data_IF_919885378579
#
_entry.id   IF_919885378579
#
_cell.length_a   1.000
_cell.length_b   1.000
_cell.length_c   1.000
_cell.angle_alpha   90.00
_cell.angle_beta   90.00
_cell.angle_gamma   90.00
#
_symmetry.space_group_name_H-M   'P 1'
#
loop_
_entity.id
_entity.type
_entity.pdbx_description
1 polymer ?
#
# COMPACT_ATOMS: atom_id res chain seq x y z
N UNK A 1 20.91 18.44 -2.17
CA UNK A 1 20.91 18.32 -0.75
C UNK A 1 19.96 18.48 -0.06
N UNK A 2 19.09 17.55 -0.04
CA UNK A 2 17.90 17.42 0.98
C UNK A 2 17.87 16.75 2.58
N UNK A 3 18.64 16.43 2.79
CA UNK A 3 18.97 15.37 4.01
C UNK A 3 20.07 16.15 4.97
N UNK A 4 19.55 17.27 6.15
CA UNK A 4 20.53 17.42 7.15
C UNK A 4 21.07 16.91 8.12
N UNK A 5 20.55 15.63 8.48
CA UNK A 5 20.52 14.94 9.84
C UNK A 5 20.67 13.59 9.42
N UNK A 6 21.09 12.41 9.67
CA UNK A 6 21.40 11.00 9.26
C UNK A 6 19.19 10.85 9.70
N UNK A 7 18.77 10.96 11.14
CA UNK A 7 17.43 10.65 11.72
C UNK A 7 17.00 10.91 10.23
N UNK A 8 16.75 12.26 9.30
CA UNK A 8 15.93 12.53 8.09
C UNK A 8 16.01 11.84 7.29
N UNK A 9 17.27 10.93 6.85
CA UNK A 9 17.67 9.94 5.84
C UNK A 9 16.76 9.03 5.60
N UNK A 10 17.30 8.33 7.35
CA UNK A 10 16.16 7.07 7.79
C UNK A 10 15.10 7.44 7.64
N UNK A 11 13.96 8.65 8.79
CA UNK A 11 12.66 8.69 8.37
C UNK A 11 12.30 8.54 6.72
N UNK A 12 13.10 9.33 5.84
CA UNK A 12 12.21 9.35 4.60
C UNK A 12 12.50 8.16 3.81
N UNK A 13 13.90 7.14 4.25
CA UNK A 13 13.26 6.00 3.72
C UNK A 13 12.86 4.99 3.81
N UNK A 14 12.36 5.29 5.35
CA UNK A 14 10.91 4.06 5.59
C UNK A 14 9.66 5.01 5.68
N UNK A 15 9.52 6.13 4.68
CA UNK A 15 8.68 6.68 4.21
C UNK A 15 8.22 6.25 3.04
N UNK A 16 9.66 6.01 2.53
CA UNK A 16 9.39 5.62 1.12
C UNK A 16 8.74 3.90 1.09
N UNK A 17 9.49 3.14 1.66
CA UNK A 17 9.58 1.81 2.08
C UNK A 17 7.97 1.32 2.28
N UNK A 18 7.28 2.50 3.64
CA UNK A 18 6.07 2.54 3.67
C UNK A 18 4.81 2.74 2.00
N UNK A 19 5.41 3.51 1.71
CA UNK A 19 4.41 3.64 0.45
C UNK A 19 4.53 3.10 -0.43
N UNK A 20 5.63 2.43 -0.89
CA UNK A 20 5.88 1.23 -1.70
C UNK A 20 5.02 0.23 -1.56
N UNK A 21 4.95 -0.50 0.15
CA UNK A 21 4.42 -1.45 0.53
C UNK A 21 2.71 -0.86 0.15
N UNK A 22 2.59 0.27 0.88
CA UNK A 22 0.96 0.52 0.32
C UNK A 22 0.70 0.16 -0.90
N UNK A 23 1.69 0.64 -2.18
CA UNK A 23 1.20 0.72 -3.18
C UNK A 23 1.27 -0.65 -3.71
N UNK A 24 2.01 -1.98 -3.61
CA UNK A 24 1.83 -3.03 -3.52
C UNK A 24 0.46 -3.49 -3.03
N UNK A 25 0.30 -3.39 -2.00
CA UNK A 25 -1.18 -3.65 -1.31
C UNK A 25 -2.07 -3.27 -2.02
N UNK A 26 -2.32 -1.92 -2.55
CA UNK A 26 -3.81 -1.68 -3.06
C UNK A 26 -3.79 -1.89 -4.24
N UNK A 27 -2.50 -2.34 -5.25
CA UNK A 27 -2.28 -3.09 -6.45
C UNK A 27 -3.35 -4.29 -6.65
N UNK A 28 -2.94 -5.21 -5.49
CA UNK A 28 -3.01 -6.48 -5.13
C UNK A 28 -4.74 -6.24 -4.32
N UNK A 29 -5.06 -5.73 -3.62
CA UNK A 29 -6.27 -5.08 -3.40
C UNK A 29 -7.70 -5.11 -4.86
N UNK A 30 -6.77 -4.12 -5.66
CA UNK A 30 -7.51 -4.25 -6.87
C UNK A 30 -7.63 -5.47 -7.26
N UNK A 31 -6.58 -5.83 -7.65
CA UNK A 31 -6.67 -7.06 -8.84
C UNK A 31 -8.26 -8.22 -8.32
N UNK A 32 -7.70 -8.20 -6.55
CA UNK A 32 -8.83 -9.23 -5.84
C UNK A 32 -9.97 -8.99 -5.97
N UNK A 33 -10.24 -7.28 -5.64
CA UNK A 33 -11.98 -6.84 -5.99
C UNK A 33 -12.06 -7.29 -7.64
N UNK A 34 -10.96 -6.92 -8.52
CA UNK A 34 -11.91 -6.95 -9.91
C UNK A 34 -12.22 -8.46 -9.99
N UNK A 35 -11.33 -9.86 -9.56
CA UNK A 35 -11.83 -10.97 -9.45
C UNK A 35 -12.65 -11.12 -9.34
N UNK A 36 -13.75 -11.05 -7.94
CA UNK A 36 -14.52 -11.29 -7.47
C UNK A 36 -16.01 -10.63 -8.27
N UNK A 37 -15.68 -8.96 -8.84
CA UNK A 37 -16.62 -8.57 -9.67
C UNK A 37 -16.77 -9.23 -10.74
N UNK A 38 -15.66 -9.90 -11.02
CA UNK A 38 -15.93 -10.62 -12.51
C UNK A 38 -16.53 -11.93 -12.51
N UNK A 39 -16.76 -12.51 -10.85
CA UNK A 39 -17.12 -14.06 -10.60
C UNK A 39 -18.38 -13.31 -10.30
N UNK A 40 -18.73 -12.45 -9.61
CA UNK A 40 -20.40 -11.57 -9.41
C UNK A 40 -20.98 -11.38 -10.80
N UNK A 41 -20.52 -11.24 -11.53
CA UNK A 41 -20.89 -10.85 -12.95
C UNK A 41 -21.10 -12.24 -13.99
N UNK A 42 -20.05 -13.42 -13.76
CA UNK A 42 -20.47 -14.61 -14.13
C UNK A 42 -21.27 -15.69 -13.77
N UNK A 43 -21.40 -15.31 -12.49
CA UNK A 43 -22.58 -16.24 -11.78
C UNK A 43 -24.19 -15.24 -12.08
N UNK A 44 -24.47 -14.12 -12.67
CA UNK A 44 -25.47 -13.82 -13.04
C UNK A 44 -25.69 -14.77 -14.19
N UNK A 45 -26.65 -15.86 -14.02
CA UNK A 45 -26.50 -16.89 -14.94
C UNK A 45 -27.20 -16.41 -16.42
N UNK A 46 -28.02 -17.11 -17.34
CA UNK A 46 -28.51 -16.53 -18.69
C UNK A 46 -29.94 -17.19 -17.92
N UNK A 47 -29.91 -18.13 -17.10
CA UNK A 47 -31.17 -18.45 -16.76
C UNK A 47 -31.97 -17.29 -16.44
N UNK A 48 -31.24 -16.11 -15.76
CA UNK A 48 -32.51 -15.02 -14.62
C UNK A 48 -32.14 -14.06 -15.53
N UNK A 49 -31.62 -13.80 -16.56
CA UNK A 49 -31.59 -12.66 -17.77
C UNK A 49 -32.88 -13.25 -18.51
N UNK A 50 -32.84 -15.04 -19.16
CA UNK A 50 -34.14 -15.21 -19.87
C UNK A 50 -35.11 -14.89 -19.53
N UNK A 51 -35.36 -14.79 -17.83
CA UNK A 51 -36.75 -15.32 -17.04
C UNK A 51 -36.98 -13.63 -16.41
N UNK A 52 -35.71 -12.59 -16.74
CA UNK A 52 -36.38 -11.03 -16.99
C UNK A 52 -37.12 -11.04 -18.24
N UNK A 53 -36.30 -11.21 -19.42
CA UNK A 53 -36.91 -10.94 -20.73
C UNK A 53 -39.05 -11.36 -20.57
N UNK A 54 -38.52 -12.71 -20.33
CA UNK A 54 -39.67 -13.35 -20.37
C UNK A 54 -40.83 -12.82 -19.28
N UNK A 55 -40.43 -12.12 -17.95
CA UNK A 55 -41.31 -11.36 -17.27
C UNK A 55 -41.62 -10.11 -17.69
N UNK A 56 -40.59 -9.38 -18.65
CA UNK A 56 -41.35 -8.08 -19.52
C UNK A 56 -42.47 -8.49 -20.68
N UNK A 57 -41.88 -9.31 -20.83
CA UNK A 57 -42.93 -9.83 -22.65
C UNK A 57 -44.03 -10.30 -22.01
N UNK A 58 -44.09 -10.96 -20.87
CA UNK A 58 -45.57 -11.26 -20.91
C UNK A 58 -46.48 -10.69 -19.66
N UNK A 59 -45.99 -9.78 -19.38
CA UNK A 59 -46.63 -8.77 -18.01
C UNK A 59 -46.53 -7.33 -18.97
N UNK A 60 -45.89 -6.61 -19.50
CA UNK A 60 -45.40 -5.65 -20.03
C UNK A 60 -45.61 -4.86 -21.56
N UNK A 61 -46.31 -5.68 -21.93
CA UNK A 61 -47.24 -5.74 -23.38
C UNK A 61 -47.98 -4.77 -24.02
N UNK A 62 -48.27 -4.27 -23.45
CA UNK A 62 -49.26 -3.19 -24.18
C UNK A 62 -49.74 -2.09 -23.49
N UNK A 63 -49.15 -1.32 -21.98
CA UNK A 63 -49.73 -0.49 -21.72
C UNK A 63 -49.09 -0.38 -20.25
N UNK A 64 -47.42 0.02 -19.99
CA UNK A 64 -46.81 0.42 -18.71
C UNK A 64 -45.90 1.72 -18.59
N UNK A 65 -45.83 2.22 -17.27
CA UNK A 65 -45.10 3.14 -17.29
C UNK A 65 -44.02 2.68 -17.04
N UNK A 66 -42.99 4.06 -17.45
CA UNK A 66 -41.53 3.13 -17.29
C UNK A 66 -40.54 3.02 -15.42
N UNK A 67 -41.27 3.77 -14.51
CA UNK A 67 -41.60 3.47 -13.49
C UNK A 67 -41.91 2.13 -12.91
N UNK A 68 -43.01 2.05 -13.47
CA UNK A 68 -43.86 0.39 -13.13
C UNK A 68 -42.78 -0.59 -13.41
N UNK A 69 -42.44 -0.72 -15.07
CA UNK A 69 -41.06 -1.72 -15.40
C UNK A 69 -40.15 -1.28 -14.28
N UNK A 70 -39.78 -0.45 -14.21
CA UNK A 70 -38.42 0.35 -13.38
C UNK A 70 -38.42 -0.86 -11.54
N UNK A 71 -39.39 -0.44 -11.35
CA UNK A 71 -39.77 -0.88 -9.86
C UNK A 71 -40.00 -2.37 -9.67
N UNK A 72 -40.70 -3.26 -10.61
CA UNK A 72 -40.44 -4.75 -11.04
C UNK A 72 -38.95 -4.83 -10.80
N UNK A 73 -38.19 -4.35 -11.89
CA UNK A 73 -37.16 -4.99 -12.44
C UNK A 73 -36.17 -4.91 -10.95
N UNK A 74 -36.42 -3.50 -10.27
CA UNK A 74 -35.56 -3.62 -8.95
C UNK A 74 -36.20 -4.78 -8.02
N UNK A 75 -37.16 -4.90 -7.57
CA UNK A 75 -38.07 -6.12 -6.94
C UNK A 75 -36.83 -7.21 -7.21
N UNK A 76 -36.97 -7.93 -8.54
CA UNK A 76 -36.29 -8.95 -9.10
C UNK A 76 -34.23 -9.11 -8.82
N UNK A 77 -33.91 -7.59 -9.06
CA UNK A 77 -32.18 -7.77 -9.10
C UNK A 77 -32.29 -6.45 -8.44
N UNK A 78 -31.86 -6.59 -6.75
CA UNK A 78 -31.27 -5.35 -6.16
C UNK A 78 -29.92 -5.12 -5.92
N UNK A 79 -28.98 -6.19 -6.62
CA UNK A 79 -27.69 -6.09 -6.85
C UNK A 79 -27.19 -5.40 -7.96
N UNK A 80 -28.18 -5.07 -8.81
CA UNK A 80 -27.78 -4.76 -9.88
C UNK A 80 -28.73 -3.53 -10.75
N UNK A 81 -28.31 -2.17 -11.27
CA UNK A 81 -28.63 -1.81 -12.04
C UNK A 81 -28.96 -1.91 -13.32
N UNK A 82 -30.28 -1.71 -13.70
CA UNK A 82 -30.75 -2.23 -15.39
C UNK A 82 -31.10 -1.43 -15.57
N UNK A 83 -31.24 -1.35 -17.13
CA UNK A 83 -31.78 -0.49 -17.99
C UNK A 83 -32.47 -1.39 -19.35
N UNK A 84 -33.07 -0.91 -19.75
CA UNK A 84 -34.07 -1.29 -20.66
C UNK A 84 -34.30 -0.83 -21.70
N UNK A 85 -34.19 -1.50 -23.13
CA UNK A 85 -34.03 -0.67 -24.37
C UNK A 85 -35.00 -1.00 -24.95
N UNK A 86 -35.85 -0.22 -26.09
CA UNK A 86 -36.56 -0.53 -27.84
C UNK A 86 -35.63 -0.91 -28.45
N UNK A 87 -36.15 -1.69 -29.43
CA UNK A 87 -35.65 -2.17 -30.95
C UNK A 87 -35.11 -0.72 -31.84
N UNK A 88 -35.15 0.60 -31.16
CA UNK A 88 -34.79 1.62 -31.66
C UNK A 88 -33.37 2.08 -31.12
N UNK A 89 -33.21 1.50 -29.50
CA UNK A 89 -32.31 1.96 -28.80
C UNK A 89 -33.09 2.97 -27.78
N UNK A 90 -34.03 3.13 -28.02
CA UNK A 90 -34.23 4.31 -26.79
C UNK A 90 -34.37 3.54 -25.34
N UNK A 91 -34.07 4.04 -24.51
CA UNK A 91 -34.42 3.95 -23.20
C UNK A 91 -35.85 3.97 -23.60
N UNK A 92 -36.35 2.84 -22.24
CA UNK A 92 -37.52 2.44 -21.93
C UNK A 92 -37.60 2.55 -20.67
N UNK A 93 -36.99 2.15 -19.41
CA UNK A 93 -37.08 1.88 -18.53
C UNK A 93 -35.88 1.57 -17.25
N UNK A 94 -35.60 2.04 -16.24
CA UNK A 94 -34.17 1.34 -15.51
C UNK A 94 -33.63 2.60 -14.65
N UNK A 95 -32.16 2.62 -14.44
CA UNK A 95 -31.76 3.03 -13.63
C UNK A 95 -31.41 4.71 -13.45
N UNK A 96 -31.33 5.15 -14.72
CA UNK A 96 -31.00 6.31 -15.53
C UNK A 96 -29.94 6.78 -14.85
N UNK A 97 -28.87 5.79 -14.37
CA UNK A 97 -27.54 6.04 -13.93
C UNK A 97 -26.49 6.75 -14.95
N UNK A 98 -26.44 7.57 -14.99
CA UNK A 98 -25.35 9.07 -15.67
C UNK A 98 -24.25 7.69 -16.29
N UNK A 99 -24.07 8.09 -17.63
CA UNK A 99 -23.10 7.96 -18.88
C UNK A 99 -23.68 7.90 -19.91
N UNK A 100 -23.81 9.11 -21.08
CA UNK A 100 -24.16 9.54 -22.13
C UNK A 100 -25.17 8.83 -23.10
N UNK A 101 -26.02 9.69 -23.55
CA UNK A 101 -26.89 9.12 -25.10
C UNK A 101 -26.24 8.21 -25.89
N UNK A 102 -24.95 9.02 -25.78
CA UNK A 102 -23.87 8.22 -27.00
C UNK A 102 -23.77 6.72 -27.21
N UNK A 103 -23.66 5.94 -26.34
CA UNK A 103 -23.76 4.46 -25.86
C UNK A 103 -24.27 3.58 -26.61
N UNK A 104 -25.95 3.80 -26.69
CA UNK A 104 -26.97 3.17 -27.75
C UNK A 104 -26.79 3.63 -29.15
N UNK A 105 -26.38 5.03 -29.64
CA UNK A 105 -26.62 5.43 -30.99
C UNK A 105 -25.23 4.61 -31.74
N UNK A 106 -23.86 4.51 -30.65
CA UNK A 106 -22.40 3.78 -30.88
C UNK A 106 -22.32 2.65 -31.15
N UNK A 107 -23.20 1.90 -30.90
CA UNK A 107 -23.23 0.39 -30.58
C UNK A 107 -22.78 -0.08 -32.35
N UNK A 108 -22.81 0.49 -33.25
CA UNK A 108 -22.17 -0.35 -34.69
C UNK A 108 -20.48 0.01 -34.37
N UNK A 109 -19.64 0.39 -33.61
CA UNK A 109 -18.17 0.24 -33.77
C UNK A 109 -18.01 -0.86 -32.62
N UNK A 110 -17.24 -1.56 -33.02
CA UNK A 110 -16.31 -2.58 -32.76
C UNK A 110 -15.32 -1.76 -31.45
N UNK A 111 -14.52 -0.42 -32.07
CA UNK A 111 -14.06 0.31 -31.53
C UNK A 111 -14.56 0.79 -29.68
N UNK A 112 -15.89 0.91 -29.57
CA UNK A 112 -15.88 1.09 -28.02
C UNK A 112 -15.86 -0.57 -26.98
N UNK A 113 -15.94 -1.53 -27.37
CA UNK A 113 -15.33 -2.30 -26.45
C UNK A 113 -13.81 -2.19 -26.22
N UNK A 114 -13.17 -1.52 -26.60
CA UNK A 114 -11.25 -1.51 -26.22
C UNK A 114 -11.21 -0.35 -25.68
N UNK A 115 -12.15 1.09 -25.64
CA UNK A 115 -12.03 1.94 -25.20
C UNK A 115 -12.37 2.14 -23.68
N UNK A 116 -13.29 1.05 -23.23
CA UNK A 116 -13.99 1.13 -21.52
C UNK A 116 -12.94 0.32 -21.08
N UNK A 117 -12.11 0.21 -20.88
CA UNK A 117 -11.32 -1.03 -19.75
C UNK A 117 -11.33 -0.63 -18.36
N UNK A 118 -12.39 0.44 -18.35
CA UNK A 118 -13.18 0.89 -16.71
C UNK A 118 -14.60 0.37 -16.57
N UNK A 119 -15.15 0.41 -17.83
CA UNK A 119 -16.63 -0.36 -17.57
C UNK A 119 -16.76 -1.60 -17.86
N UNK A 120 -16.00 -2.83 -17.25
CA UNK A 120 -15.57 -4.01 -17.81
C UNK A 120 -17.08 -4.51 -16.81
N UNK A 121 -17.89 -4.07 -16.51
CA UNK A 121 -19.01 -4.20 -15.69
C UNK A 121 -20.64 -3.77 -16.30
N UNK A 122 -20.38 -3.42 -17.04
CA UNK A 122 -21.49 -3.70 -18.08
C UNK A 122 -21.88 -4.55 -19.15
N UNK A 123 -22.65 -5.01 -19.32
CA UNK A 123 -23.29 -6.72 -19.73
C UNK A 123 -24.58 -6.09 -20.73
N UNK A 124 -24.57 -6.09 -21.72
CA UNK A 124 -25.96 -6.36 -22.40
C UNK A 124 -26.48 -7.44 -23.23
N UNK A 125 -27.51 -8.08 -22.77
CA UNK A 125 -28.26 -8.99 -23.05
C UNK A 125 -29.24 -8.72 -24.06
N UNK A 126 -29.60 -9.32 -25.41
CA UNK A 126 -30.74 -8.87 -26.18
C UNK A 126 -31.90 -10.02 -25.66
N UNK A 127 -32.82 -9.16 -25.87
CA UNK A 127 -34.55 -10.36 -26.26
C UNK A 127 -34.32 -11.98 -26.80
N UNK A 128 -34.46 -12.88 -26.52
CA UNK A 128 -34.61 -14.22 -27.51
C UNK A 128 -35.62 -13.79 -28.58
N UNK A 129 -37.07 -13.13 -27.98
CA UNK A 129 -38.15 -12.96 -28.65
C UNK A 129 -38.14 -10.95 -29.73
N UNK A 130 -37.64 -11.58 -30.96
CA UNK A 130 -37.65 -10.47 -31.92
C UNK A 130 -38.83 -9.78 -31.75
N UNK A 131 -39.60 -9.90 -31.57
CA UNK A 131 -41.65 -9.44 -32.01
C UNK A 131 -41.42 -8.42 -30.42
N UNK A 132 -40.39 -8.49 -29.36
CA UNK A 132 -41.01 -8.14 -27.90
C UNK A 132 -40.34 -6.55 -28.49
N UNK A 133 -41.26 -5.55 -27.37
CA UNK A 133 -40.89 -4.23 -27.70
C UNK A 133 -39.85 -3.76 -26.71
N UNK A 134 -39.69 -4.94 -25.79
CA UNK A 134 -38.10 -4.96 -24.86
C UNK A 134 -36.98 -5.49 -25.61
N UNK A 135 -36.18 -5.31 -26.31
CA UNK A 135 -35.35 -5.08 -26.90
C UNK A 135 -34.04 -5.81 -26.63
N UNK A 136 -33.29 -5.14 -25.29
CA UNK A 136 -32.15 -5.00 -24.94
C UNK A 136 -32.25 -4.82 -23.31
N UNK A 137 -31.53 -5.48 -22.57
CA UNK A 137 -30.68 -5.06 -21.60
C UNK A 137 -29.88 -4.81 -20.97
N UNK A 138 -29.43 -3.38 -20.30
CA UNK A 138 -28.03 -3.82 -19.92
C UNK A 138 -28.21 -3.63 -18.18
N UNK A 139 -27.32 -4.57 -17.80
CA UNK A 139 -26.80 -4.36 -16.42
C UNK A 139 -25.49 -4.01 -16.54
N UNK A 140 -25.81 -3.31 -15.05
CA UNK A 140 -24.31 -2.67 -14.62
C UNK A 140 -24.49 -2.83 -12.91
N UNK A 141 -23.40 -2.43 -12.06
CA UNK A 141 -23.24 -2.98 -10.85
C UNK A 141 -23.84 -1.98 -10.56
N UNK A 142 -24.50 -2.13 -9.21
CA UNK A 142 -24.98 -0.71 -8.26
C UNK A 142 -23.82 -0.91 -7.49
N UNK A 143 -23.02 0.15 -7.41
CA UNK A 143 -21.41 0.34 -6.52
C UNK A 143 -21.73 0.54 -5.82
N UNK A 144 -22.91 1.79 -4.75
CA UNK A 144 -22.71 1.80 -3.36
C UNK A 144 -23.24 1.15 -2.69
N UNK A 145 -23.98 0.51 -2.72
CA UNK A 145 -24.56 -0.88 -1.39
C UNK A 145 -24.17 -1.94 -2.09
N UNK A 146 -23.01 -2.46 -2.60
CA UNK A 146 -22.63 -3.87 -2.86
C UNK A 146 -21.94 -4.24 -1.71
N UNK A 147 -22.39 -5.75 -1.08
CA UNK A 147 -21.13 -6.14 -0.30
C UNK A 147 -20.09 -6.37 0.15
N UNK A 148 -19.27 -6.27 -1.62
CA UNK A 148 -18.59 -6.13 -2.19
C UNK A 148 -17.68 -5.33 -1.74
N UNK A 149 -17.81 -3.83 -2.16
CA UNK A 149 -17.74 -2.51 -2.03
C UNK A 149 -17.10 -2.38 -0.72
N UNK A 150 -18.04 -2.97 0.40
CA UNK A 150 -17.44 -3.09 2.01
C UNK A 150 -16.36 -3.89 2.00
N UNK A 151 -16.64 -4.82 1.81
CA UNK A 151 -15.22 -5.79 2.48
C UNK A 151 -13.66 -5.48 1.52
N UNK A 152 -13.83 -4.92 0.46
CA UNK A 152 -12.82 -3.98 -0.19
C UNK A 152 -12.30 -2.68 0.37
N UNK A 153 -13.38 -2.15 0.89
CA UNK A 153 -13.28 -1.03 1.64
C UNK A 153 -12.40 -0.90 2.84
N UNK A 154 -13.30 -2.47 3.89
CA UNK A 154 -12.59 -2.42 4.88
C UNK A 154 -10.82 -3.31 4.12
N UNK A 155 -11.04 -4.13 3.27
CA UNK A 155 -9.60 -5.03 3.23
C UNK A 155 -8.35 -3.86 2.70
N UNK A 156 -8.81 -2.40 1.90
CA UNK A 156 -8.01 -1.32 1.75
C UNK A 156 -7.67 -0.48 3.12
N UNK A 157 -8.45 -0.18 4.20
CA UNK A 157 -8.27 0.13 5.49
C UNK A 157 -7.42 -1.13 6.58
N UNK A 158 -7.80 -2.40 6.19
CA UNK A 158 -6.96 -3.65 7.19
C UNK A 158 -5.45 -3.38 6.61
N UNK A 159 -5.19 -2.72 5.32
CA UNK A 159 -4.01 -2.71 4.88
C UNK A 159 -3.21 -1.88 5.11
N UNK A 160 -3.66 -0.61 4.77
CA UNK A 160 -3.41 0.85 5.41
C UNK A 160 -3.02 0.54 7.15
N UNK A 161 -3.68 -0.21 7.99
CA UNK A 161 -3.77 -0.42 9.35
C UNK A 161 -2.00 -1.41 9.28
N UNK A 162 -2.35 -1.91 8.70
CA UNK A 162 -1.10 -3.12 8.77
C UNK A 162 0.16 -2.65 8.50
N UNK A 163 0.30 -1.43 7.31
CA UNK A 163 1.51 -0.78 6.43
C UNK A 163 1.89 0.59 7.97
N UNK A 164 1.19 0.69 8.57
CA UNK A 164 1.48 1.68 9.80
C UNK A 164 1.95 0.89 10.48
N UNK A 165 1.08 -0.47 11.14
CA UNK A 165 2.01 -1.21 12.02
C UNK A 165 3.33 -1.98 12.20
N UNK A 166 3.44 -2.49 10.96
CA UNK A 166 4.91 -2.53 10.00
C UNK A 166 5.89 -1.86 10.37
N UNK A 167 5.71 -0.17 9.44
CA UNK A 167 6.39 0.70 9.61
C UNK A 167 6.86 1.10 11.36
N UNK A 168 5.61 1.59 12.17
CA UNK A 168 6.28 1.55 13.21
C UNK A 168 7.06 0.61 14.45
N UNK A 169 6.88 -0.68 13.73
CA UNK A 169 7.84 -1.95 14.66
C UNK A 169 8.91 -1.79 14.01
N UNK A 170 9.36 -1.19 12.58
CA UNK A 170 10.66 -1.47 12.07
C UNK A 170 11.29 0.12 12.32
N UNK A 171 10.80 1.00 12.61
CA UNK A 171 11.26 2.13 12.78
C UNK A 171 12.02 1.85 14.44
N UNK A 172 10.50 1.65 15.10
CA UNK A 172 11.26 1.20 16.85
C UNK A 172 12.30 0.48 17.02
N UNK A 173 12.38 -0.87 15.94
CA UNK A 173 13.70 -1.64 16.10
C UNK A 173 15.01 -0.96 15.91
N UNK A 174 14.48 -0.02 14.38
CA UNK A 174 16.30 0.64 13.95
C UNK A 174 16.30 2.05 15.53
N UNK A 175 15.56 2.42 15.65
CA UNK A 175 15.76 3.49 16.60
C UNK A 175 16.63 2.90 17.96
N UNK A 176 15.90 1.76 18.46
CA UNK A 176 16.21 1.05 19.39
C UNK A 176 17.67 0.53 19.40
N UNK A 177 18.05 0.14 17.76
CA UNK A 177 19.25 -0.23 17.76
C UNK A 177 20.60 0.91 17.49
N UNK A 178 20.23 2.04 17.07
CA UNK A 178 20.72 3.13 16.83
C UNK A 178 20.98 3.66 18.24
N UNK A 179 20.27 3.99 18.96
CA UNK A 179 20.46 5.00 20.03
C UNK A 179 21.64 3.62 20.93
N UNK A 180 21.26 2.21 21.66
CA UNK A 180 21.96 1.78 21.86
C UNK A 180 24.01 1.66 21.38
N UNK A 181 23.94 1.81 20.28
CA UNK A 181 24.97 1.98 19.63
C UNK A 181 25.63 3.41 20.06
N UNK A 182 25.01 4.35 19.56
CA UNK A 182 25.47 5.96 20.06
C UNK A 182 25.44 5.71 21.71
N UNK A 183 24.69 5.23 22.43
CA UNK A 183 24.71 5.52 23.97
C UNK A 183 26.31 4.91 24.20
N UNK A 184 26.56 3.80 23.94
CA UNK A 184 27.64 3.23 24.36
C UNK A 184 29.14 3.94 23.23
N UNK A 185 28.94 4.75 22.12
CA UNK A 185 30.16 5.37 21.80
C UNK A 185 30.32 6.62 22.82
N UNK A 186 28.79 7.33 23.11
CA UNK A 186 29.34 8.19 24.21
C UNK A 186 29.60 8.16 25.05
N UNK A 187 29.28 6.95 26.01
CA UNK A 187 30.14 6.55 27.41
C UNK A 187 31.22 6.31 27.17
N UNK A 188 32.04 5.69 26.00
CA UNK A 188 33.71 5.68 25.71
C UNK A 188 34.10 6.97 25.76
N UNK A 189 33.56 7.79 24.99
CA UNK A 189 33.73 9.39 24.76
C UNK A 189 34.08 10.21 26.39
N UNK A 190 33.30 9.34 27.15
CA UNK A 190 33.24 10.09 28.47
C UNK A 190 34.25 9.73 29.23
N UNK A 191 34.49 8.35 29.09
CA UNK A 191 35.26 7.81 29.55
C UNK A 191 36.99 8.24 29.74
N UNK A 192 37.44 8.09 28.47
CA UNK A 192 38.53 9.18 27.85
C UNK A 192 38.80 10.17 28.55
N UNK A 193 37.66 10.80 28.22
CA UNK A 193 37.94 12.54 28.57
C UNK A 193 38.07 12.64 30.36
N UNK A 194 37.31 11.59 31.18
CA UNK A 194 37.70 11.66 32.61
C UNK A 194 39.23 10.82 32.60
N UNK A 195 40.18 10.21 31.66
CA UNK A 195 41.33 9.74 32.12
C UNK A 195 41.36 8.15 31.71
N UNK A 196 40.54 7.65 31.36
CA UNK A 196 40.11 6.19 31.54
C UNK A 196 40.24 5.89 29.78
N UNK A 197 41.89 5.40 29.78
CA UNK A 197 42.48 5.18 28.25
C UNK A 197 42.51 3.59 27.91
N UNK A 198 42.15 2.72 28.66
CA UNK A 198 42.25 1.40 28.62
C UNK A 198 40.94 0.78 28.50
N UNK A 199 40.20 1.28 27.42
CA UNK A 199 38.52 1.12 26.77
C UNK A 199 38.54 0.62 25.76
N UNK A 200 37.71 -0.31 25.32
CA UNK A 200 37.55 -0.44 24.19
C UNK A 200 35.99 -1.09 23.44
N UNK A 201 35.63 0.05 22.41
CA UNK A 201 34.04 0.05 22.08
C UNK A 201 34.16 -1.25 21.11
N UNK A 202 32.62 -2.35 20.85
CA UNK A 202 32.74 -3.17 20.23
C UNK A 202 32.74 -3.07 19.23
N UNK A 203 33.26 -3.02 17.59
CA UNK A 203 33.77 -2.59 16.87
C UNK A 203 33.31 -3.65 15.36
N UNK A 204 32.73 -4.38 15.70
CA UNK A 204 31.96 -6.24 14.76
C UNK A 204 30.83 -4.84 13.87
N UNK A 205 30.95 -5.05 12.80
CA UNK A 205 30.41 -4.57 12.06
C UNK A 205 31.06 -4.11 10.49
N UNK A 206 29.99 -3.20 9.45
CA UNK A 206 30.90 -3.01 8.12
C UNK A 206 30.09 -1.13 8.16
N UNK A 207 29.02 -0.88 9.19
CA UNK A 207 28.14 0.14 9.24
C UNK A 207 28.78 0.61 9.56
N UNK A 208 28.96 2.55 9.39
CA UNK A 208 29.56 3.94 9.81
C UNK A 208 29.50 3.82 11.25
N UNK A 209 28.59 3.03 12.25
CA UNK A 209 28.95 3.05 13.41
C UNK A 209 30.02 2.11 13.98
N UNK A 210 30.35 1.04 13.24
CA UNK A 210 31.17 0.12 12.95
C UNK A 210 33.10 0.65 12.64
N UNK A 211 32.61 1.81 11.98
CA UNK A 211 33.87 2.91 11.31
C UNK A 211 34.24 3.24 12.49
N UNK A 212 33.25 3.95 13.21
CA UNK A 212 33.74 5.15 13.85
C UNK A 212 34.07 4.72 15.36
N UNK A 213 33.39 3.26 15.79
CA UNK A 213 33.99 2.16 16.73
C UNK A 213 35.46 1.69 16.38
N UNK A 214 35.48 1.60 15.44
CA UNK A 214 37.15 1.13 15.15
C UNK A 214 38.10 2.60 14.68
N UNK A 215 37.62 3.59 14.71
CA UNK A 215 38.27 4.61 14.72
C UNK A 215 38.92 5.41 16.31
N UNK A 216 37.57 4.89 17.21
CA UNK A 216 37.65 5.40 18.50
C UNK A 216 38.58 4.49 19.23
N UNK A 217 38.48 3.25 19.24
CA UNK A 217 39.26 2.11 19.57
C UNK A 217 41.28 2.40 19.39
N UNK A 218 41.55 2.70 17.93
CA UNK A 218 42.45 2.91 17.42
C UNK A 218 42.90 4.80 17.97
N UNK A 219 42.20 5.56 18.26
CA UNK A 219 42.49 6.86 19.02
C UNK A 219 42.66 6.75 20.41
N UNK A 220 41.89 5.71 21.17
CA UNK A 220 42.16 5.08 22.79
C UNK A 220 43.56 4.49 22.82
N UNK A 221 43.89 3.51 21.62
CA UNK A 221 44.83 2.72 21.99
C UNK A 221 46.35 3.47 21.11
N UNK A 222 46.35 4.64 21.02
CA UNK A 222 47.47 5.46 20.53
C UNK A 222 47.76 6.51 21.64
N UNK A 223 46.40 6.47 22.56
CA UNK A 223 46.84 7.39 23.23
C UNK A 223 47.03 6.95 24.66
N UNK A 224 46.69 5.66 24.93
CA UNK A 224 47.31 5.00 26.01
C UNK A 224 48.56 4.36 25.90
N UNK A 225 48.83 4.00 24.40
CA UNK A 225 50.24 4.02 24.18
C UNK A 225 51.35 4.55 24.67
N UNK A 226 50.84 6.15 24.32
CA UNK A 226 51.73 7.61 24.80
C UNK A 226 51.90 7.78 25.96
N UNK A 227 50.54 7.95 27.03
CA UNK A 227 51.07 7.78 27.94
C UNK A 227 51.79 6.57 28.97
N UNK A 228 51.97 5.87 28.20
CA UNK A 228 52.71 4.28 29.07
C UNK A 228 54.30 4.60 28.64
N UNK A 229 54.78 5.25 27.39
CA UNK A 229 55.74 5.77 26.99
C UNK A 229 56.16 6.59 27.78
N UNK A 230 55.66 7.97 28.35
CA UNK A 230 55.71 9.15 29.27
C UNK A 230 55.81 8.49 30.95
N UNK A 231 55.23 7.40 30.99
CA UNK A 231 55.16 6.67 32.49
C UNK A 231 56.38 6.35 32.09
N UNK A 232 57.10 5.42 31.24
CA UNK A 232 58.17 4.54 31.02
C UNK A 232 59.43 5.80 31.20
N UNK A 233 59.72 6.39 30.39
CA UNK A 233 60.81 7.44 30.75
C UNK A 233 60.75 8.12 31.90
N UNK A 234 60.28 8.37 32.61
CA UNK A 234 59.74 9.31 33.94
C UNK A 234 60.44 8.62 34.95
N UNK A 235 59.81 6.68 35.11
CA UNK A 235 60.24 5.98 35.90
C UNK A 235 61.78 5.99 35.45
N UNK A 236 62.39 5.97 34.40
CA UNK A 236 63.77 5.55 33.98
C UNK A 236 64.52 6.81 34.27
N UNK A 237 64.03 8.29 33.96
CA UNK A 237 65.01 9.29 34.44
C UNK A 237 65.20 9.12 36.02
N UNK A 238 63.92 8.72 37.11
CA UNK A 238 64.55 8.90 37.98
C UNK A 238 65.37 7.65 38.66
N UNK A 239 65.24 6.53 38.17
CA UNK A 239 65.62 5.70 38.45
C UNK A 239 67.51 6.06 38.05
N UNK A 240 68.06 6.44 36.99
CA UNK A 240 68.97 6.97 36.56
C UNK A 240 69.60 7.97 37.56
N UNK A 241 68.91 8.75 37.91
CA UNK A 241 68.50 9.92 38.89
C UNK A 241 69.33 9.12 40.60
N UNK A 242 68.53 8.76 40.96
CA UNK A 242 68.93 7.94 42.51
C UNK A 242 70.74 7.13 42.09
N UNK A 243 70.45 6.37 40.95
CA UNK A 243 71.44 5.59 40.58
C UNK A 243 73.00 6.51 40.39
N UNK A 244 73.08 7.76 39.97
CA UNK A 244 73.78 9.06 40.02
C UNK A 244 74.14 9.32 41.76
N UNK A 245 73.31 9.88 42.34
CA UNK A 245 73.15 10.56 43.65
C UNK A 245 74.12 9.21 44.44
N UNK A 246 73.91 8.12 44.51
CA UNK A 246 74.12 7.20 44.85
C UNK A 246 75.94 7.00 44.40
N UNK A 247 76.55 7.63 43.67
CA UNK A 247 77.81 7.67 42.91
C UNK A 247 78.52 8.64 43.65
N UNK A 248 78.30 10.14 44.26
CA UNK A 248 78.79 10.99 44.87
C UNK A 248 78.90 10.61 46.27
#
# INVERSE_FOLDING_TARGET
MFFKSFYTRIIFILSIMSLTLFMILAYVNTVLFKNELLESFSRVEKPRIIKIFKELDERFSNEFTPDQVKAKIDSLFFEFNIDVFDRAGNWIAGSESYMNKDVVEKSNSKKLYEQIRFASFVKIYYNPNKDSEFHAIKIHLRFVDSPIFNQVFLNFLLSGVFVILVSALVGWRLVYYLNKRLDRLKKGVSKITNGEFDIKLEDKGSDEIAFLAKNFNHMSSEINKSLNLWMYYQKTSERTFYRLLKRI
#
